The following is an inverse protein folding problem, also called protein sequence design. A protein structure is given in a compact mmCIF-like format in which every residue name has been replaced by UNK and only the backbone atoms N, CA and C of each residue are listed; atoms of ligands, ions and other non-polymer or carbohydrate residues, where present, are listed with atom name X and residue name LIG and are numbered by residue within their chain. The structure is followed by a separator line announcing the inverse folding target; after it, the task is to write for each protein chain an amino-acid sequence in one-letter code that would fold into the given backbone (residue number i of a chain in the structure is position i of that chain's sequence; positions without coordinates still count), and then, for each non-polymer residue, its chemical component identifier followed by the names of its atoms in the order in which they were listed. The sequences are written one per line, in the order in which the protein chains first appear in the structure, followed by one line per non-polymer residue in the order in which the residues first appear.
data_IF_155603058705
#
_entry.id   IF_155603058705
#
_cell.length_a   1.000
_cell.length_b   1.000
_cell.length_c   1.000
_cell.angle_alpha   90.00
_cell.angle_beta   90.00
_cell.angle_gamma   90.00
#
_symmetry.space_group_name_H-M   'P 1'
#
loop_
_entity.id
_entity.type
_entity.pdbx_description
1 polymer ?
#
# COMPACT_ATOMS: atom_id res chain seq x y z
N UNK A 1 14.31 -13.41 10.18
CA UNK A 1 13.86 -13.31 11.97
C UNK A 1 12.61 -13.09 11.10
N UNK A 2 11.47 -13.02 12.59
CA UNK A 2 10.42 -13.29 12.15
C UNK A 2 10.05 -12.16 13.04
N UNK A 3 9.07 -11.45 12.52
CA UNK A 3 8.64 -9.99 13.62
C UNK A 3 6.91 -9.48 13.38
N UNK A 4 6.55 -9.68 14.51
CA UNK A 4 4.74 -9.32 14.72
C UNK A 4 4.58 -8.12 14.93
N UNK A 5 3.57 -7.38 14.39
CA UNK A 5 3.18 -5.74 14.84
C UNK A 5 1.55 -5.96 14.74
N UNK A 6 1.12 -5.23 15.20
CA UNK A 6 -0.55 -5.07 15.38
C UNK A 6 -0.87 -3.70 15.44
N UNK A 7 -1.56 -3.50 13.95
CA UNK A 7 -2.01 -2.01 13.83
C UNK A 7 -3.77 -2.24 13.80
N UNK A 8 -4.25 -1.06 13.39
CA UNK A 8 -6.06 -0.69 13.11
C UNK A 8 -6.30 -1.61 11.83
N UNK A 9 -7.41 -2.35 11.89
CA UNK A 9 -7.75 -3.07 10.32
C UNK A 9 -9.02 -1.74 9.82
N UNK A 10 -8.48 -1.56 8.47
CA UNK A 10 -9.14 -0.44 7.43
C UNK A 10 -10.13 -1.23 6.42
N UNK A 11 -9.60 -2.36 5.91
CA UNK A 11 -9.80 -3.14 5.16
C UNK A 11 -9.19 -4.63 5.62
N UNK A 12 -10.39 -5.38 5.92
CA UNK A 12 -9.73 -6.40 6.39
C UNK A 12 -9.23 -7.51 5.26
N UNK A 13 -8.61 -8.49 5.33
CA UNK A 13 -8.25 -9.78 4.62
C UNK A 13 -7.06 -10.16 4.89
N UNK A 14 -6.64 -11.69 4.43
CA UNK A 14 -5.56 -12.45 4.44
C UNK A 14 -4.68 -12.60 3.12
N UNK A 15 -3.87 -12.02 3.12
CA UNK A 15 -2.69 -11.58 2.16
C UNK A 15 -1.25 -12.16 2.47
N UNK A 16 -0.39 -12.62 1.65
CA UNK A 16 0.98 -12.87 1.48
C UNK A 16 1.20 -12.29 0.51
N UNK A 17 2.52 -11.30 0.34
CA UNK A 17 2.99 -10.57 -0.30
C UNK A 17 4.90 -10.21 0.10
N UNK A 18 5.26 -9.82 -1.02
CA UNK A 18 6.92 -9.35 -0.89
C UNK A 18 6.64 -7.61 -0.72
N UNK A 19 7.52 -7.22 0.41
CA UNK A 19 7.29 -5.81 0.72
C UNK A 19 8.12 -4.81 -0.24
N UNK A 20 7.55 -3.75 -0.66
CA UNK A 20 8.02 -2.54 -0.94
C UNK A 20 7.55 -1.28 -0.56
N UNK A 21 8.68 -0.63 0.66
CA UNK A 21 8.98 0.28 1.84
C UNK A 21 9.19 1.96 1.03
N UNK A 22 8.67 2.75 1.94
CA UNK A 22 9.32 3.76 1.73
C UNK A 22 8.98 4.45 2.92
N UNK A 23 10.36 5.35 3.55
CA UNK A 23 10.29 6.27 4.62
C UNK A 23 9.45 7.73 4.67
N UNK A 24 8.91 7.90 3.17
CA UNK A 24 8.12 9.07 2.93
C UNK A 24 6.94 9.02 2.45
N UNK A 25 5.91 9.84 2.50
CA UNK A 25 4.45 10.09 2.58
C UNK A 25 4.28 10.06 0.92
N UNK A 26 3.55 8.95 0.45
CA UNK A 26 3.31 8.40 -0.86
C UNK A 26 2.14 9.33 -1.64
N UNK A 27 2.93 9.86 -2.53
CA UNK A 27 1.89 10.56 -3.52
C UNK A 27 1.41 9.84 -4.52
N UNK A 28 -0.05 9.34 -4.02
CA UNK A 28 -1.11 8.19 -4.81
C UNK A 28 -0.89 9.07 -6.05
N UNK A 29 -1.34 10.51 -6.41
CA UNK A 29 -1.61 10.06 -8.18
C UNK A 29 -0.22 10.34 -8.86
N UNK A 30 0.96 10.83 -8.21
CA UNK A 30 2.03 10.93 -9.06
C UNK A 30 2.85 9.53 -8.87
N UNK A 31 2.56 8.81 -8.11
CA UNK A 31 2.68 7.06 -7.94
C UNK A 31 2.40 6.33 -8.90
N UNK A 32 0.62 6.50 -9.40
CA UNK A 32 0.20 5.41 -10.29
C UNK A 32 -0.21 5.91 -11.46
N UNK A 33 0.07 7.11 -11.69
CA UNK A 33 -1.06 8.12 -12.94
C UNK A 33 0.03 7.25 -14.23
N UNK A 34 1.22 7.53 -14.30
CA UNK A 34 1.90 7.63 -14.88
C UNK A 34 1.74 5.87 -15.77
N UNK A 35 1.94 4.91 -15.02
CA UNK A 35 1.27 3.47 -15.34
C UNK A 35 0.09 3.15 -16.12
N UNK A 36 -1.25 3.97 -15.08
CA UNK A 36 -2.69 3.38 -15.49
C UNK A 36 -2.88 4.94 -16.80
N UNK A 37 -2.41 5.67 -17.23
CA UNK A 37 -2.89 6.59 -18.72
C UNK A 37 -1.75 5.60 -19.74
N UNK A 38 -0.54 5.19 -19.16
CA UNK A 38 0.11 4.12 -20.46
C UNK A 38 -0.32 2.66 -20.63
N UNK A 39 -1.56 2.33 -19.89
CA UNK A 39 -2.55 0.99 -19.60
C UNK A 39 -1.10 -0.08 -19.89
N UNK A 40 -0.55 0.34 -18.36
CA UNK A 40 0.26 -0.61 -18.55
C UNK A 40 -0.20 -1.84 -17.39
N UNK A 41 0.66 -3.20 -18.31
CA UNK A 41 -0.04 -4.37 -17.12
C UNK A 41 0.69 -4.57 -15.83
N UNK A 42 1.71 -3.19 -15.07
CA UNK A 42 2.12 -3.29 -13.77
C UNK A 42 2.37 -2.00 -13.67
N UNK A 43 2.01 -1.57 -12.21
CA UNK A 43 2.22 0.31 -11.41
C UNK A 43 3.86 -0.01 -11.26
N UNK A 44 4.81 0.60 -12.10
CA UNK A 44 6.35 1.25 -11.85
C UNK A 44 5.95 2.55 -11.21
N UNK A 45 6.14 2.59 -9.92
CA UNK A 45 6.09 4.13 -8.99
C UNK A 45 6.63 5.08 -9.72
N UNK A 46 6.10 6.16 -10.38
CA UNK A 46 6.66 7.47 -10.95
C UNK A 46 6.78 8.88 -10.38
N UNK A 47 6.57 8.63 -9.22
CA UNK A 47 6.81 9.54 -8.21
C UNK A 47 8.19 9.96 -8.27
N UNK A 48 8.85 10.86 -8.60
CA UNK A 48 10.68 11.27 -8.84
C UNK A 48 11.28 12.09 -7.28
N UNK A 49 9.77 12.31 -6.63
CA UNK A 49 10.41 12.99 -5.29
C UNK A 49 10.09 12.24 -4.08
N UNK A 50 9.85 10.89 -4.16
CA UNK A 50 9.60 9.30 -3.52
C UNK A 50 10.85 8.47 -4.18
N UNK A 51 11.94 8.97 -3.94
CA UNK A 51 13.42 7.92 -4.28
C UNK A 51 12.77 6.56 -3.36
N UNK A 52 12.50 6.26 -2.76
CA UNK A 52 11.93 4.86 -2.25
C UNK A 52 11.25 4.11 -2.72
N UNK A 53 9.83 4.61 -3.75
CA UNK A 53 9.39 4.43 -4.41
C UNK A 53 9.60 4.29 -6.37
N UNK A 54 9.98 5.04 -6.43
CA UNK A 54 10.58 5.74 -7.94
C UNK A 54 11.16 4.35 -8.39
N UNK A 55 10.72 3.89 -9.60
CA UNK A 55 11.22 2.93 -10.53
C UNK A 55 11.06 1.34 -9.92
N UNK A 56 10.86 1.50 -8.88
CA UNK A 56 9.51 0.36 -8.25
C UNK A 56 8.04 -0.47 -8.30
N UNK A 57 8.41 -1.67 -8.84
CA UNK A 57 6.92 -2.03 -8.99
C UNK A 57 6.28 -2.33 -7.69
N UNK A 58 5.14 -1.85 -7.57
CA UNK A 58 4.16 -1.93 -6.78
C UNK A 58 2.91 -2.88 -7.17
N UNK A 59 2.38 -3.10 -8.24
CA UNK A 59 1.26 -3.87 -8.35
C UNK A 59 1.75 -5.36 -7.57
N UNK A 60 0.50 -6.35 -6.63
CA UNK A 60 0.76 -7.32 -6.21
C UNK A 60 1.71 -7.31 -4.52
N UNK A 61 2.34 -5.83 -4.58
CA UNK A 61 3.06 -5.98 -3.48
C UNK A 61 2.70 -5.36 -2.38
N UNK A 62 3.23 -5.59 -1.22
CA UNK A 62 2.46 -5.77 0.49
C UNK A 62 3.47 -4.03 0.82
N UNK A 63 2.51 -2.90 0.24
CA UNK A 63 3.38 -1.29 0.31
C UNK A 63 2.99 -1.03 1.47
N UNK A 64 4.40 -0.88 2.33
CA UNK A 64 4.55 -0.05 3.95
C UNK A 64 5.33 1.23 3.29
N UNK A 65 4.45 1.94 4.00
CA UNK A 65 4.84 3.63 4.62
C UNK A 65 4.08 4.31 5.70
N UNK A 66 4.54 5.30 5.81
CA UNK A 66 4.11 6.50 6.97
C UNK A 66 2.62 6.48 7.01
N UNK A 67 1.87 7.59 5.44
CA UNK A 67 0.92 7.96 5.39
C UNK A 67 0.78 8.63 3.52
N UNK A 68 -0.02 8.44 3.27
CA UNK A 68 -0.63 9.22 1.76
C UNK A 68 -0.20 10.34 2.10
N UNK A 69 0.42 11.16 1.13
CA UNK A 69 0.20 12.67 0.80
C UNK A 69 -0.52 12.60 -0.70
N UNK A 70 -0.82 14.72 -0.55
CA UNK A 70 -0.71 14.76 -1.79
C UNK A 70 -2.20 14.81 -2.41
N UNK A 71 -2.75 14.62 -3.81
CA UNK A 71 -4.03 14.96 -3.84
C UNK A 71 -5.41 14.50 -3.72
N UNK A 72 -6.16 15.15 -3.19
CA UNK A 72 -8.01 14.66 -3.15
C UNK A 72 -8.10 13.68 -4.00
N UNK A 73 -7.76 13.77 -5.22
CA UNK A 73 -7.77 12.58 -6.76
C UNK A 73 -7.23 11.60 -6.13
N UNK A 74 -6.44 11.11 -4.32
CA UNK A 74 -5.84 9.52 -4.55
C UNK A 74 -6.77 8.86 -4.21
N UNK A 75 -8.01 8.88 -3.45
CA UNK A 75 -9.21 7.90 -3.16
C UNK A 75 -9.00 7.00 -4.52
N UNK A 76 -10.01 7.93 -5.66
CA UNK A 76 -9.98 6.88 -6.89
C UNK A 76 -9.20 6.71 -7.55
N UNK A 77 -7.54 7.24 -7.80
CA UNK A 77 -6.82 6.73 -8.10
C UNK A 77 -6.36 4.99 -7.65
N UNK A 78 -6.56 4.94 -6.25
CA UNK A 78 -6.22 3.84 -5.39
C UNK A 78 -7.67 2.36 -6.05
N UNK A 79 -8.85 3.26 -6.39
CA UNK A 79 -9.82 2.68 -6.55
C UNK A 79 -9.71 2.28 -8.40
N UNK A 80 -9.28 3.37 -8.79
CA UNK A 80 -9.23 2.33 -10.32
C UNK A 80 -8.15 1.72 -10.44
N UNK A 81 -7.03 1.55 -10.14
CA UNK A 81 -6.26 1.18 -9.64
C UNK A 81 -6.31 -0.88 -9.63
N UNK A 82 -7.25 -0.69 -8.57
CA UNK A 82 -7.81 -2.29 -8.12
C UNK A 82 -8.96 -1.83 -9.19
N UNK A 83 -9.77 -1.87 -9.65
CA UNK A 83 -10.33 -1.80 -10.48
C UNK A 83 -9.54 -2.46 -12.03
N UNK A 84 -8.64 -1.94 -12.32
CA UNK A 84 -7.49 -2.44 -13.08
C UNK A 84 -6.30 -3.81 -13.16
N UNK A 85 -6.78 -4.38 -11.91
CA UNK A 85 -5.90 -5.36 -11.20
C UNK A 85 -4.71 -4.89 -11.02
N UNK A 86 -4.05 -3.96 -10.66
CA UNK A 86 -2.79 -3.27 -10.84
C UNK A 86 -2.47 -2.40 -9.55
N UNK A 87 -3.35 -3.01 -8.48
CA UNK A 87 -3.11 -2.69 -7.19
C UNK A 87 -2.47 -3.14 -6.34
N UNK A 88 -1.44 -2.63 -5.39
CA UNK A 88 -1.23 -3.44 -4.50
C UNK A 88 -2.00 -4.67 -3.21
N UNK A 89 -1.67 -5.59 -3.24
CA UNK A 89 -2.25 -6.50 -2.50
C UNK A 89 -2.66 -6.09 -0.87
N UNK A 90 -1.26 -5.43 -0.41
CA UNK A 90 -1.74 -5.23 0.94
C UNK A 90 -0.54 -3.32 0.60
N UNK A 91 -1.98 -2.49 2.01
CA UNK A 91 -0.97 -1.35 2.05
C UNK A 91 -1.01 -1.23 3.91
N UNK A 92 0.08 -0.91 3.93
CA UNK A 92 0.46 -0.88 5.24
C UNK A 92 1.23 0.44 6.14
N UNK A 93 0.39 0.93 7.11
CA UNK A 93 0.45 2.35 7.75
C UNK A 93 1.51 2.07 8.62
N UNK A 94 2.66 2.59 8.81
CA UNK A 94 3.02 2.96 10.57
C UNK A 94 2.39 3.75 11.43
N UNK A 95 1.71 5.29 10.34
CA UNK A 95 0.66 6.30 11.28
C UNK A 95 -0.51 6.14 10.71
N UNK A 96 -1.92 7.00 11.17
CA UNK A 96 -3.11 6.31 11.16
C UNK A 96 -3.11 7.07 9.16
N UNK A 97 -4.44 6.37 8.57
CA UNK A 97 -4.69 6.62 6.90
C UNK A 97 -5.42 7.92 6.98
N UNK A 98 -4.95 9.02 6.32
CA UNK A 98 -5.77 10.00 6.16
C UNK A 98 -7.12 9.49 5.53
N UNK A 99 -8.24 10.53 5.38
CA UNK A 99 -9.96 10.07 4.98
C UNK A 99 -9.81 9.53 3.32
N UNK A 100 -8.50 10.13 2.80
CA UNK A 100 -9.20 10.23 1.37
C UNK A 100 -8.68 8.88 0.47
N UNK A 101 -7.18 8.29 1.45
CA UNK A 101 -6.67 6.69 1.40
C UNK A 101 -7.40 5.92 1.77
N UNK A 102 -8.13 6.28 3.51
CA UNK A 102 -8.95 5.37 3.24
C UNK A 102 -10.12 5.07 2.40
N UNK A 103 -10.86 6.33 2.09
CA UNK A 103 -12.03 6.16 1.33
C UNK A 103 -11.73 5.41 0.02
N UNK A 104 -10.77 5.43 -0.77
CA UNK A 104 -10.26 5.23 -1.55
C UNK A 104 -9.63 3.75 -1.64
N UNK A 105 -9.30 3.07 -0.43
CA UNK A 105 -8.96 1.51 -0.37
C UNK A 105 -10.78 0.81 0.33
N UNK A 106 -10.99 1.35 0.68
CA UNK A 106 -12.86 0.68 1.08
C UNK A 106 -13.82 0.96 -0.28
N UNK A 107 -13.52 2.01 -1.25
CA UNK A 107 -14.04 1.55 -2.41
C UNK A 107 -13.69 1.00 -3.69
N UNK A 108 -12.61 0.58 -3.53
CA UNK A 108 -11.70 -0.55 -3.93
C UNK A 108 -12.48 -2.05 -3.83
N UNK A 109 -12.82 -2.04 -2.18
CA UNK A 109 -13.26 -3.41 -1.34
C UNK A 109 -14.48 -3.50 -2.00
N UNK A 110 -15.22 -2.59 -2.09
CA UNK A 110 -16.89 -2.26 -1.45
C UNK A 110 -16.85 -2.90 -3.68
N UNK A 111 -16.60 -1.99 -4.26
CA UNK A 111 -16.49 -2.05 -5.73
C UNK A 111 -15.71 -2.50 -7.27
N UNK A 112 -14.80 -3.54 -6.53
CA UNK A 112 -13.73 -4.06 -7.09
C UNK A 112 -13.59 -5.96 -6.79
N UNK A 113 -13.07 -6.51 -7.45
CA UNK A 113 -12.87 -7.49 -7.44
C UNK A 113 -11.45 -7.46 -6.78
N UNK A 114 -10.79 -6.85 -6.80
CA UNK A 114 -9.35 -6.83 -6.36
C UNK A 114 -9.20 -5.83 -5.11
N UNK A 115 -9.82 -6.48 -3.96
CA UNK A 115 -9.35 -5.85 -2.77
C UNK A 115 -8.16 -5.06 -2.36
N UNK A 116 -7.86 -3.87 -1.50
CA UNK A 116 -6.34 -3.80 -0.87
C UNK A 116 -6.54 -3.97 0.42
N UNK A 117 -5.85 -4.72 1.12
CA UNK A 117 -5.73 -5.03 2.42
C UNK A 117 -4.87 -3.83 3.04
N UNK A 118 -5.83 -3.46 4.35
CA UNK A 118 -5.09 -2.13 4.51
C UNK A 118 -5.27 -2.28 6.08
N UNK A 119 -3.83 -1.98 6.79
CA UNK A 119 -3.42 -2.01 8.11
C UNK A 119 -2.77 -0.50 8.46
N UNK A 120 -3.71 0.52 9.38
CA UNK A 120 -2.55 1.40 9.89
C UNK A 120 -2.39 1.40 11.37
N UNK A 121 -1.74 2.65 11.67
CA UNK A 121 -1.33 2.59 13.05
C UNK A 121 -0.06 1.56 13.82
N UNK A 122 0.88 0.80 12.66
CA UNK A 122 1.77 -0.18 12.80
C UNK A 122 2.65 0.38 14.05
N UNK A 123 2.90 1.92 13.85
CA UNK A 123 3.69 2.61 14.91
C UNK A 123 5.41 2.74 13.90
N UNK A 124 6.58 3.54 14.44
CA UNK A 124 7.39 3.57 13.63
C UNK A 124 8.56 2.67 13.94
N UNK A 125 8.34 1.06 15.07
CA UNK A 125 9.01 0.02 14.95
C UNK A 125 9.18 -0.74 14.01
N UNK A 126 7.50 -0.56 12.99
CA UNK A 126 7.07 -1.22 12.08
C UNK A 126 8.02 -1.19 10.53
N UNK A 127 8.04 0.12 10.75
CA UNK A 127 8.82 1.31 9.67
C UNK A 127 9.78 1.35 9.41
N UNK A 128 10.88 1.26 11.22
CA UNK A 128 12.29 1.04 10.70
C UNK A 128 12.75 -0.57 10.74
N UNK A 129 11.98 -1.47 10.52
CA UNK A 129 11.72 -2.96 10.94
C UNK A 129 11.71 -3.34 9.12
N UNK A 130 11.05 -3.20 8.86
CA UNK A 130 10.80 -3.35 7.45
C UNK A 130 11.27 -3.02 6.52
N UNK A 131 11.83 -3.86 5.52
CA UNK A 131 12.98 -3.40 4.37
C UNK A 131 12.00 -3.96 2.91
N UNK A 132 12.52 -3.62 2.11
CA UNK A 132 12.09 -4.13 0.72
C UNK A 132 12.90 -5.77 0.64
N UNK A 133 11.57 -6.41 -0.08
CA UNK A 133 11.80 -7.56 -0.31
C UNK A 133 11.31 -8.94 0.55
N UNK A 134 11.24 -8.59 1.97
CA UNK A 134 10.92 -9.28 2.78
C UNK A 134 9.61 -9.76 2.57
N UNK A 135 8.83 -11.19 2.99
CA UNK A 135 7.84 -11.42 3.45
C UNK A 135 6.84 -10.89 4.31
N UNK A 136 5.77 -10.27 3.81
CA UNK A 136 4.74 -9.91 4.85
C UNK A 136 3.46 -10.80 4.53
N UNK A 137 3.04 -11.28 5.86
CA UNK A 137 1.55 -11.93 5.64
C UNK A 137 0.87 -10.92 6.69
N UNK A 138 -0.30 -10.40 6.32
CA UNK A 138 -1.63 -9.26 7.07
C UNK A 138 -2.32 -10.73 7.31
N UNK A 139 -2.92 -11.09 8.45
CA UNK A 139 -4.45 -11.51 8.98
C UNK A 139 -5.01 -10.44 9.04
N UNK A 140 -6.54 -11.21 9.02
CA UNK A 140 -8.08 -10.58 9.13
C UNK A 140 -8.03 -9.51 10.06
N UNK A 141 -7.33 -9.65 11.34
CA UNK A 141 -7.58 -8.76 12.66
C UNK A 141 -7.02 -7.85 12.88
N UNK A 142 -5.71 -7.42 11.86
CA UNK A 142 -4.61 -6.44 11.41
C UNK A 142 -3.22 -6.99 12.08
N UNK A 143 -3.05 -8.27 12.40
CA UNK A 143 -2.19 -8.74 12.69
C UNK A 143 -0.94 -8.62 11.14
N UNK A 144 0.48 -8.33 11.37
CA UNK A 144 1.19 -8.39 10.48
C UNK A 144 2.64 -9.11 10.90
N UNK A 145 2.42 -9.76 10.22
CA UNK A 145 4.30 -10.81 10.16
C UNK A 145 5.09 -10.21 8.97
N UNK A 146 6.11 -9.77 9.83
CA UNK A 146 7.45 -9.72 8.87
C UNK A 146 8.73 -10.60 8.51
N UNK A 147 8.54 -11.24 7.68
CA UNK A 147 9.44 -12.20 7.73
C UNK A 147 10.34 -11.54 6.68
N UNK A 148 12.34 -12.64 6.93
CA UNK A 148 13.14 -12.79 5.68
C UNK A 148 13.44 -13.18 4.90
#
# INVERSE_FOLDING_TARGET
MKREFKGRTVVAGSVQASAVVSNNGMNTLATFQKSILARKKTVVGSDQNNADLFKKEITGKALCLPRTIGSTTGGMVLQSAAALGLAPKAMLFSESIDSIGAAGVILADVWTVNRIVTVDCLGQEFLDYVKDGMTITVKEDGTVLVEQ
#
